data_IF_726006795811
#
_entry.id   IF_726006795811
#
_cell.length_a   1.000
_cell.length_b   1.000
_cell.length_c   1.000
_cell.angle_alpha   90.00
_cell.angle_beta   90.00
_cell.angle_gamma   90.00
#
_symmetry.space_group_name_H-M   'P 1'
#
loop_
_entity.id
_entity.type
_entity.pdbx_description
1 polymer ?
#
# COMPACT_ATOMS: atom_id res chain seq x y z
N UNK A 1 -28.34 29.05 37.16
CA UNK A 1 -27.01 29.33 36.73
C UNK A 1 -26.21 27.84 37.11
N UNK A 2 -26.06 27.11 36.01
CA UNK A 2 -25.12 25.97 36.37
C UNK A 2 -23.65 25.34 35.71
N UNK A 3 -22.98 26.13 36.90
CA UNK A 3 -21.32 26.22 36.85
C UNK A 3 -20.83 25.32 36.09
N UNK A 4 -20.04 24.80 34.66
CA UNK A 4 -20.02 23.51 34.28
C UNK A 4 -18.63 23.27 34.72
N UNK A 5 -18.14 22.56 35.11
CA UNK A 5 -16.84 22.39 35.95
C UNK A 5 -15.40 22.45 34.70
N UNK A 6 -15.03 23.54 34.86
CA UNK A 6 -13.67 23.65 34.03
C UNK A 6 -12.55 22.33 34.75
N UNK A 7 -12.41 21.89 33.50
CA UNK A 7 -11.06 20.66 33.65
C UNK A 7 -9.71 21.15 33.97
N UNK A 8 -9.13 20.28 34.78
CA UNK A 8 -7.66 21.23 34.96
C UNK A 8 -6.80 21.18 33.89
N UNK A 9 -5.64 22.33 33.91
CA UNK A 9 -4.71 21.83 32.96
C UNK A 9 -3.98 20.85 32.84
N UNK A 10 -3.54 20.34 31.75
CA UNK A 10 -2.30 19.31 32.14
C UNK A 10 -1.33 19.85 32.92
N UNK A 11 -0.83 19.30 33.92
CA UNK A 11 0.38 19.96 34.86
C UNK A 11 1.95 20.07 33.82
N UNK A 12 2.83 20.76 34.09
CA UNK A 12 3.78 20.74 33.77
C UNK A 12 4.85 19.38 33.28
N UNK A 13 4.27 18.41 34.10
CA UNK A 13 5.29 17.11 33.84
C UNK A 13 4.53 16.41 33.01
N UNK A 14 2.99 16.42 32.57
CA UNK A 14 2.23 15.80 31.74
C UNK A 14 2.45 16.37 30.28
N UNK A 15 3.29 17.42 30.06
CA UNK A 15 3.41 18.14 28.57
C UNK A 15 4.83 17.99 28.48
N UNK A 16 5.69 17.76 29.45
CA UNK A 16 6.79 17.21 29.18
C UNK A 16 6.96 16.25 28.86
N UNK A 17 6.32 14.96 29.67
CA UNK A 17 6.51 13.37 29.45
C UNK A 17 5.70 13.16 27.59
N UNK A 18 4.52 13.95 27.09
CA UNK A 18 3.84 13.86 26.07
C UNK A 18 4.80 14.29 25.35
N UNK A 19 5.66 15.42 25.46
CA UNK A 19 6.72 16.02 24.47
C UNK A 19 7.88 15.13 23.96
N UNK A 20 8.12 14.35 25.41
CA UNK A 20 9.09 13.26 25.15
C UNK A 20 8.87 11.83 24.30
N UNK A 21 7.67 11.86 25.26
CA UNK A 21 6.94 10.40 23.76
C UNK A 21 7.01 11.00 21.87
N UNK A 22 6.41 12.46 22.17
CA UNK A 22 6.27 12.53 20.10
C UNK A 22 7.88 12.82 19.82
N UNK A 23 8.80 13.25 20.45
CA UNK A 23 10.11 12.93 19.89
C UNK A 23 10.91 11.82 20.03
N UNK A 24 10.17 10.26 20.55
CA UNK A 24 10.28 9.54 20.49
C UNK A 24 9.97 8.56 18.90
N UNK A 25 8.63 9.01 19.08
CA UNK A 25 8.09 8.43 18.10
C UNK A 25 8.16 8.89 16.86
N UNK A 26 8.68 10.06 16.51
CA UNK A 26 9.34 10.57 15.29
C UNK A 26 10.45 9.96 15.22
N UNK A 27 11.33 9.45 16.15
CA UNK A 27 12.73 9.09 15.33
C UNK A 27 12.20 7.83 15.18
N UNK A 28 11.05 6.81 15.91
CA UNK A 28 11.31 5.45 15.87
C UNK A 28 10.05 5.30 14.67
N UNK A 29 9.59 6.33 13.88
CA UNK A 29 8.86 6.52 12.36
C UNK A 29 9.73 6.98 11.26
N UNK A 30 11.25 8.01 11.73
CA UNK A 30 12.46 7.91 10.82
C UNK A 30 13.04 6.79 10.49
N UNK A 31 13.20 6.23 11.44
CA UNK A 31 13.90 5.10 11.37
C UNK A 31 13.42 3.86 10.61
N UNK A 32 12.33 3.60 10.71
CA UNK A 32 11.14 2.41 10.12
C UNK A 32 10.50 3.13 8.57
N UNK A 33 10.60 4.38 8.24
CA UNK A 33 10.93 5.13 7.29
C UNK A 33 11.87 4.85 6.33
N UNK A 34 13.37 5.42 6.56
CA UNK A 34 14.31 5.10 5.83
C UNK A 34 14.87 3.60 5.54
N UNK A 35 14.61 2.80 6.78
CA UNK A 35 14.99 1.40 6.73
C UNK A 35 14.09 0.55 5.66
N UNK A 36 12.80 1.12 5.48
CA UNK A 36 11.76 0.06 4.74
C UNK A 36 12.34 0.92 2.91
N UNK A 37 12.38 2.19 3.05
CA UNK A 37 13.35 3.12 1.51
C UNK A 37 15.03 2.10 0.89
N UNK A 38 15.70 1.58 2.12
CA UNK A 38 16.87 0.94 1.71
C UNK A 38 16.26 -0.54 1.35
N UNK A 39 14.59 -0.90 1.04
CA UNK A 39 14.49 -1.89 0.08
C UNK A 39 14.49 -1.60 -0.99
N UNK A 40 14.42 -0.51 -1.75
CA UNK A 40 14.24 0.15 -2.99
C UNK A 40 15.45 0.52 -3.57
N UNK A 41 16.13 0.89 -2.53
CA UNK A 41 17.93 1.08 -3.11
C UNK A 41 18.45 -0.17 -3.48
N UNK A 42 18.16 -1.48 -2.80
CA UNK A 42 19.10 -3.06 -2.89
C UNK A 42 18.46 -3.29 -3.46
N UNK A 43 16.99 -3.58 -3.88
CA UNK A 43 16.33 -4.30 -4.64
C UNK A 43 15.78 -3.63 -5.86
N UNK A 44 16.81 -2.49 -6.49
CA UNK A 44 16.47 -2.35 -7.96
C UNK A 44 17.36 -2.59 -9.17
N UNK A 45 16.96 -3.01 -9.99
CA UNK A 45 18.14 -2.69 -10.94
C UNK A 45 18.20 -1.95 -11.65
N UNK A 46 19.71 -0.98 -11.57
CA UNK A 46 19.78 0.08 -12.11
C UNK A 46 19.69 0.72 -13.13
N UNK A 47 19.88 -0.44 -14.01
CA UNK A 47 19.95 -0.25 -15.37
C UNK A 47 18.89 -0.11 -16.22
N UNK A 48 17.39 -0.89 -15.26
CA UNK A 48 16.29 -0.96 -16.03
C UNK A 48 15.50 -0.14 -15.53
N UNK A 49 15.46 0.02 -13.81
CA UNK A 49 14.63 0.62 -12.79
C UNK A 49 13.71 -0.52 -12.63
N UNK A 50 13.73 -1.38 -13.02
CA UNK A 50 12.55 -2.78 -12.31
C UNK A 50 12.99 -2.92 -11.03
N UNK A 51 11.93 -3.40 -10.29
CA UNK A 51 12.20 -4.09 -8.66
C UNK A 51 11.67 -4.94 -7.88
N UNK A 52 12.48 -5.83 -7.52
CA UNK A 52 11.88 -7.05 -7.40
C UNK A 52 10.68 -7.25 -6.20
N UNK A 53 9.78 -8.18 -6.24
CA UNK A 53 9.06 -7.97 -5.63
C UNK A 53 9.49 -8.67 -3.74
N UNK A 54 9.98 -9.35 -3.36
CA UNK A 54 10.84 -9.32 -2.48
C UNK A 54 12.59 -9.57 -2.30
N UNK A 55 12.56 -9.64 -1.34
CA UNK A 55 14.39 -10.17 -0.68
C UNK A 55 14.90 -11.17 -1.08
N UNK A 56 13.86 -12.19 -1.51
CA UNK A 56 14.26 -13.99 -1.38
C UNK A 56 14.99 -14.13 -2.49
N UNK A 57 15.14 -15.10 -3.04
CA UNK A 57 16.43 -15.11 -3.08
C UNK A 57 15.55 -15.55 -5.05
N UNK A 58 16.03 -14.94 -6.18
CA UNK A 58 15.23 -15.18 -7.14
C UNK A 58 13.71 -15.10 -7.75
N UNK A 59 13.55 -13.84 -6.84
CA UNK A 59 12.68 -13.00 -6.71
C UNK A 59 12.31 -12.03 -7.78
N UNK A 60 10.97 -12.04 -8.80
CA UNK A 60 10.57 -11.17 -10.13
C UNK A 60 10.39 -9.97 -9.57
N UNK A 61 10.68 -9.11 -10.57
CA UNK A 61 9.71 -8.04 -10.41
C UNK A 61 8.29 -8.00 -10.13
N UNK A 62 8.09 -7.33 -9.48
CA UNK A 62 6.49 -6.29 -9.16
C UNK A 62 6.69 -5.16 -9.97
N UNK A 63 5.84 -5.17 -10.85
CA UNK A 63 4.84 -3.88 -11.61
C UNK A 63 5.02 -2.85 -10.70
N UNK A 64 3.74 -3.35 -9.40
CA UNK A 64 3.03 -2.69 -8.51
C UNK A 64 4.38 -1.89 -7.50
N UNK A 65 5.46 -3.08 -7.51
CA UNK A 65 6.94 -2.30 -6.38
C UNK A 65 7.61 -1.41 -7.31
N UNK A 66 7.45 -1.82 -8.56
CA UNK A 66 8.42 -0.37 -9.47
C UNK A 66 7.37 1.07 -9.42
N UNK A 67 6.30 1.01 -9.18
CA UNK A 67 5.31 2.03 -9.31
C UNK A 67 5.30 3.12 -7.65
N UNK A 68 5.63 1.96 -6.23
CA UNK A 68 5.61 2.44 -4.97
C UNK A 68 7.22 3.08 -5.07
N UNK A 69 8.34 2.55 -5.90
CA UNK A 69 9.53 2.84 -5.64
C UNK A 69 10.20 4.72 -6.64
N UNK A 70 9.25 4.77 -7.53
CA UNK A 70 8.88 5.80 -8.50
C UNK A 70 8.09 6.89 -7.65
N UNK A 71 7.67 6.48 -6.74
CA UNK A 71 6.70 7.64 -5.85
C UNK A 71 7.28 7.63 -4.66
N UNK A 72 8.32 6.22 -4.14
CA UNK A 72 9.42 6.82 -3.03
C UNK A 72 11.02 7.67 -3.14
N UNK A 73 11.26 7.82 -4.59
CA UNK A 73 12.44 8.62 -4.67
C UNK A 73 12.08 9.84 -4.49
N UNK A 74 10.85 10.74 -5.20
CA UNK A 74 10.80 12.09 -4.10
C UNK A 74 10.59 11.96 -2.81
N UNK A 75 10.52 10.82 -2.24
CA UNK A 75 10.40 11.38 -0.89
C UNK A 75 11.84 11.42 -0.07
N UNK A 76 12.90 10.38 -1.03
CA UNK A 76 14.44 10.43 -0.57
C UNK A 76 14.84 11.89 -1.01
N UNK A 77 14.33 12.38 -1.57
CA UNK A 77 15.15 13.44 -1.92
C UNK A 77 14.41 14.85 -0.90
N UNK A 78 13.28 14.94 -0.53
CA UNK A 78 12.79 15.31 0.39
C UNK A 78 13.57 15.50 1.75
N UNK A 79 13.82 14.04 2.47
CA UNK A 79 14.55 13.52 3.42
C UNK A 79 16.01 13.73 3.22
N UNK A 80 16.76 13.92 2.32
CA UNK A 80 17.99 14.28 2.00
C UNK A 80 18.65 12.96 1.81
N UNK A 81 17.93 12.47 1.67
CA UNK A 81 18.35 10.42 1.78
C UNK A 81 19.14 10.05 0.44
N UNK A 82 18.90 10.62 -0.83
CA UNK A 82 18.75 10.82 -1.77
C UNK A 82 19.62 12.32 -2.67
N UNK A 83 20.70 11.87 -3.92
CA UNK A 83 20.34 13.75 -4.07
C UNK A 83 19.22 13.30 -5.65
N UNK A 84 18.84 14.88 -5.67
CA UNK A 84 17.99 14.89 -6.67
C UNK A 84 18.11 14.36 -8.25
N UNK A 85 19.74 14.44 -8.34
CA UNK A 85 19.77 13.82 -9.93
C UNK A 85 20.10 12.78 -9.89
N UNK A 86 20.29 11.67 -8.89
CA UNK A 86 20.17 10.33 -8.94
C UNK A 86 18.94 9.78 -8.75
N UNK A 87 17.63 10.19 -8.14
CA UNK A 87 16.58 9.71 -8.04
C UNK A 87 15.96 10.45 -9.57
N UNK A 88 16.40 11.20 -10.58
CA UNK A 88 16.06 11.70 -11.48
C UNK A 88 16.76 10.13 -12.57
N UNK A 89 17.77 9.94 -12.16
CA UNK A 89 18.36 8.76 -13.08
C UNK A 89 17.96 7.44 -13.07
N UNK A 90 17.20 6.94 -11.84
CA UNK A 90 16.65 5.92 -11.57
C UNK A 90 15.08 5.93 -12.01
N UNK A 91 14.40 7.02 -12.04
CA UNK A 91 13.40 7.36 -12.41
C UNK A 91 13.19 7.23 -14.31
N UNK A 92 14.35 7.45 -14.92
CA UNK A 92 14.75 7.44 -16.11
C UNK A 92 15.00 6.31 -16.50
N UNK A 93 15.30 5.56 -15.76
CA UNK A 93 15.95 4.04 -16.48
C UNK A 93 14.76 3.22 -16.56
N UNK A 94 13.50 3.61 -15.64
CA UNK A 94 12.17 2.66 -15.60
C UNK A 94 11.22 3.13 -16.45
N UNK A 95 11.31 4.54 -16.51
CA UNK A 95 10.45 5.12 -17.78
C UNK A 95 10.98 4.52 -19.05
N UNK A 96 11.97 4.79 -19.41
CA UNK A 96 12.68 4.28 -20.79
C UNK A 96 12.17 2.80 -20.90
N UNK A 97 13.01 1.84 -19.88
CA UNK A 97 12.81 0.57 -20.26
C UNK A 97 11.03 0.46 -20.41
N UNK A 98 10.17 0.42 -19.54
CA UNK A 98 8.81 0.68 -19.81
C UNK A 98 8.16 1.31 -21.23
N UNK A 99 9.11 1.91 -21.76
CA UNK A 99 8.86 2.82 -23.25
C UNK A 99 8.94 1.52 -24.57
N UNK A 100 10.15 1.03 -24.80
CA UNK A 100 11.13 0.00 -25.17
C UNK A 100 10.34 -1.03 -25.16
N UNK A 101 9.67 -1.65 -24.10
CA UNK A 101 9.24 -2.97 -23.74
C UNK A 101 8.57 -3.59 -25.13
N UNK A 102 8.31 -4.57 -24.74
CA UNK A 102 7.61 -5.51 -25.46
C UNK A 102 6.28 -5.07 -25.12
N UNK A 103 5.16 -4.68 -26.07
CA UNK A 103 3.86 -4.60 -25.97
C UNK A 103 2.95 -5.84 -26.83
N UNK A 104 3.79 -6.87 -27.51
CA UNK A 104 2.87 -7.59 -28.20
C UNK A 104 1.48 -8.16 -27.74
N UNK A 105 1.75 -9.01 -26.95
CA UNK A 105 0.93 -9.57 -25.78
C UNK A 105 1.18 -10.88 -25.86
N UNK A 106 2.29 -11.40 -26.34
CA UNK A 106 2.94 -13.05 -26.84
C UNK A 106 3.00 -13.05 -25.34
N UNK A 107 3.06 -14.37 -25.00
CA UNK A 107 3.23 -15.29 -23.61
C UNK A 107 4.65 -14.92 -23.31
N UNK A 108 5.89 -14.46 -23.48
CA UNK A 108 7.02 -13.69 -22.91
C UNK A 108 7.23 -12.42 -22.99
N UNK A 109 6.05 -11.40 -23.65
CA UNK A 109 5.99 -9.96 -23.81
C UNK A 109 6.10 -9.55 -22.49
N UNK A 110 6.48 -8.07 -21.98
CA UNK A 110 6.20 -6.98 -20.96
C UNK A 110 5.23 -6.85 -20.53
N UNK A 111 3.97 -6.50 -21.93
CA UNK A 111 2.58 -5.91 -21.80
C UNK A 111 1.82 -6.34 -22.94
N UNK A 112 0.77 -5.69 -22.78
CA UNK A 112 -0.13 -5.48 -23.74
C UNK A 112 -1.30 -4.38 -23.77
N UNK A 113 -1.48 -3.43 -25.05
CA UNK A 113 -2.41 -2.47 -24.66
C UNK A 113 -2.44 -1.35 -23.73
N UNK A 114 -0.54 -1.33 -23.21
CA UNK A 114 -0.37 -0.29 -22.44
C UNK A 114 -0.01 -0.41 -21.00
N UNK A 115 -0.94 -1.84 -20.59
CA UNK A 115 -0.61 -2.79 -19.38
C UNK A 115 0.31 -3.04 -19.35
N UNK A 116 0.53 -3.79 -18.09
CA UNK A 116 1.75 -5.09 -18.07
C UNK A 116 1.50 -5.92 -17.51
N UNK A 117 2.23 -6.92 -17.35
CA UNK A 117 2.45 -8.55 -16.57
C UNK A 117 2.86 -8.09 -15.25
N UNK A 118 2.06 -8.48 -14.41
CA UNK A 118 2.19 -9.04 -13.03
C UNK A 118 3.30 -8.62 -12.36
N UNK A 119 4.44 -9.66 -12.90
CA UNK A 119 5.61 -10.53 -12.71
C UNK A 119 6.37 -10.56 -13.71
N UNK A 120 7.95 -9.63 -13.79
CA UNK A 120 8.98 -9.70 -14.63
C UNK A 120 10.23 -10.39 -14.66
N UNK A 121 10.68 -10.83 -15.50
CA UNK A 121 12.04 -10.98 -14.95
C UNK A 121 12.72 -9.67 -14.99
N UNK A 122 13.91 -9.72 -13.84
CA UNK A 122 14.11 -8.18 -13.23
C UNK A 122 15.35 -7.78 -14.49
N UNK A 123 15.71 -9.03 -15.48
CA UNK A 123 16.70 -8.48 -16.14
C UNK A 123 16.14 -8.20 -17.77
N UNK A 124 15.80 -9.30 -17.90
CA UNK A 124 14.83 -8.87 -19.95
C UNK A 124 13.51 -8.17 -19.90
N UNK A 125 12.97 -7.83 -18.51
CA UNK A 125 11.30 -7.99 -18.34
C UNK A 125 10.64 -8.67 -19.08
N UNK A 126 10.78 -10.03 -19.76
CA UNK A 126 10.10 -11.14 -19.38
C UNK A 126 9.01 -11.03 -18.84
N UNK A 127 7.60 -11.64 -19.35
CA UNK A 127 6.55 -12.59 -17.99
C UNK A 127 7.00 -13.78 -17.46
N UNK A 128 6.94 -13.20 -16.45
CA UNK A 128 7.06 -14.43 -15.31
C UNK A 128 5.95 -15.02 -14.60
N UNK A 129 6.14 -16.55 -14.74
CA UNK A 129 5.27 -17.39 -13.81
C UNK A 129 4.09 -17.16 -14.32
N UNK A 130 3.83 -17.39 -15.83
CA UNK A 130 2.56 -17.03 -16.83
C UNK A 130 1.70 -16.10 -15.70
N UNK A 131 2.06 -15.11 -15.09
CA UNK A 131 0.86 -14.09 -14.92
C UNK A 131 -0.02 -13.52 -15.23
N UNK A 132 -0.82 -13.46 -15.22
CA UNK A 132 -2.03 -12.30 -15.52
C UNK A 132 -1.52 -10.59 -16.31
N UNK A 133 -1.79 -10.33 -17.04
CA UNK A 133 -1.83 -8.53 -17.62
C UNK A 133 -2.30 -8.07 -16.12
N UNK A 134 -1.94 -7.82 -15.65
CA UNK A 134 -2.46 -7.13 -13.84
C UNK A 134 -2.97 -5.58 -14.44
N UNK A 135 -4.59 -5.35 -14.52
CA UNK A 135 -4.60 -4.07 -14.77
C UNK A 135 -4.35 -3.02 -13.28
N UNK A 136 -5.26 -3.37 -12.17
CA UNK A 136 -4.50 -3.26 -10.86
C UNK A 136 -3.24 -2.87 -10.52
N UNK A 137 -2.18 -3.31 -10.51
CA UNK A 137 -0.56 -3.39 -10.68
C UNK A 137 -0.36 -2.28 -11.60
N UNK A 138 -0.79 -2.05 -13.05
CA UNK A 138 -0.35 -1.11 -13.80
C UNK A 138 -0.55 -0.06 -13.17
N UNK A 139 -2.03 -0.05 -12.76
CA UNK A 139 -2.59 1.73 -11.95
C UNK A 139 -1.37 1.94 -11.49
N UNK A 140 -1.13 0.90 -10.53
CA UNK A 140 0.16 1.38 -9.27
C UNK A 140 1.34 2.05 -9.90
N UNK A 141 1.46 1.27 -11.02
CA UNK A 141 2.87 1.77 -11.43
C UNK A 141 2.91 2.60 -12.12
N UNK A 142 1.81 3.26 -13.09
CA UNK A 142 1.03 4.60 -13.40
C UNK A 142 1.20 5.75 -12.81
N UNK A 143 0.46 5.37 -11.41
CA UNK A 143 0.87 6.29 -10.32
C UNK A 143 1.74 7.23 -9.84
N UNK A 144 2.64 6.20 -9.61
CA UNK A 144 4.29 6.19 -9.30
C UNK A 144 4.95 7.29 -10.18
N UNK A 145 4.92 6.60 -11.70
CA UNK A 145 5.26 7.66 -13.02
C UNK A 145 4.65 9.06 -12.68
N UNK A 146 3.47 9.21 -12.58
CA UNK A 146 2.70 10.56 -12.91
C UNK A 146 3.08 10.93 -11.10
N UNK A 147 3.19 10.68 -10.12
CA UNK A 147 3.97 10.96 -9.46
C UNK A 147 5.50 11.69 -9.20
N UNK A 148 5.83 10.94 -10.15
CA UNK A 148 7.16 11.16 -10.24
C UNK A 148 7.55 12.65 -11.41
N UNK A 149 6.65 12.70 -11.95
CA UNK A 149 6.62 13.48 -13.24
C UNK A 149 6.19 14.84 -12.52
N UNK A 150 5.27 15.04 -11.87
CA UNK A 150 4.74 15.88 -10.80
C UNK A 150 5.16 16.48 -10.15
N UNK A 151 6.50 15.77 -9.40
CA UNK A 151 7.30 15.96 -8.35
C UNK A 151 8.85 16.70 -9.28
N UNK A 152 8.81 15.95 -10.46
CA UNK A 152 10.35 16.84 -10.72
C UNK A 152 10.34 17.52 -12.26
N UNK A 153 9.89 18.83 -11.92
CA UNK A 153 9.47 19.66 -12.61
C UNK A 153 10.27 21.16 -13.12
N UNK A 154 11.58 20.76 -13.08
CA UNK A 154 13.03 22.15 -13.40
C UNK A 154 13.12 21.35 -14.52
N UNK A 155 13.61 22.60 -15.40
CA UNK A 155 13.52 22.80 -16.81
C UNK A 155 14.99 21.77 -17.51
N UNK A 156 15.54 20.81 -16.36
CA UNK A 156 16.64 20.34 -17.15
C UNK A 156 16.25 19.23 -18.00
N UNK A 157 17.20 18.68 -19.38
CA UNK A 157 17.07 17.73 -20.25
C UNK A 157 16.32 16.68 -19.88
N UNK A 158 16.96 16.02 -18.58
CA UNK A 158 16.39 15.12 -17.89
C UNK A 158 15.61 14.63 -17.26
N UNK A 159 14.97 16.26 -16.77
CA UNK A 159 13.31 16.00 -16.17
C UNK A 159 12.35 16.94 -16.69
N UNK A 160 12.87 16.90 -18.37
CA UNK A 160 11.84 17.01 -19.17
C UNK A 160 11.14 15.53 -19.87
N UNK A 161 13.08 14.91 -20.15
CA UNK A 161 12.16 13.93 -21.02
C UNK A 161 11.78 12.84 -19.88
N UNK A 162 11.71 12.88 -18.72
CA UNK A 162 11.05 12.11 -17.68
C UNK A 162 9.49 12.43 -17.59
N UNK A 163 9.30 14.08 -17.64
CA UNK A 163 7.68 14.32 -18.25
C UNK A 163 7.40 13.97 -19.64
N UNK A 164 7.59 13.89 -20.27
CA UNK A 164 7.47 13.41 -21.41
C UNK A 164 7.36 11.70 -21.46
N UNK A 165 8.16 11.02 -20.93
CA UNK A 165 7.73 9.51 -21.20
C UNK A 165 6.99 9.05 -20.64
N UNK A 166 6.62 9.71 -18.97
CA UNK A 166 5.64 9.16 -18.16
C UNK A 166 4.00 9.45 -18.77
N UNK A 167 4.03 11.06 -19.39
CA UNK A 167 3.00 11.14 -19.99
C UNK A 167 2.60 10.19 -21.00
N UNK A 168 3.44 9.93 -22.28
CA UNK A 168 3.81 9.01 -23.27
C UNK A 168 3.36 7.38 -22.82
N UNK A 169 3.44 7.34 -21.82
CA UNK A 169 3.56 5.84 -21.02
C UNK A 169 1.47 5.53 -20.64
N UNK A 170 1.74 7.02 -19.73
CA UNK A 170 -0.32 6.80 -19.36
C UNK A 170 -1.05 6.79 -20.67
N UNK A 171 -0.96 7.26 -21.44
CA UNK A 171 -1.59 8.06 -22.65
C UNK A 171 -1.51 6.88 -23.67
N UNK A 172 -0.47 6.11 -23.19
CA UNK A 172 -0.74 4.26 -24.30
C UNK A 172 -1.81 3.73 -23.88
N UNK A 173 -1.82 3.49 -22.30
CA UNK A 173 -2.78 2.53 -21.82
C UNK A 173 -4.10 2.40 -22.58
N UNK A 174 -5.07 1.72 -22.96
CA UNK A 174 -6.06 1.44 -23.41
C UNK A 174 -7.14 0.78 -22.44
N UNK A 175 -7.28 1.91 -21.28
CA UNK A 175 -8.28 1.40 -20.40
C UNK A 175 -9.85 0.86 -20.92
N UNK A 176 -10.33 1.79 -22.49
CA UNK A 176 -11.56 1.16 -22.97
C UNK A 176 -11.47 -0.52 -23.52
N UNK A 177 -10.36 -0.71 -24.11
CA UNK A 177 -9.89 -2.23 -24.00
C UNK A 177 -10.26 -3.11 -22.90
N UNK A 178 -9.70 -2.80 -21.11
CA UNK A 178 -10.02 -3.32 -20.20
C UNK A 178 -11.40 -3.65 -19.76
N UNK A 179 -12.25 -2.35 -20.54
CA UNK A 179 -13.66 -2.41 -20.06
C UNK A 179 -14.62 -3.77 -20.86
N UNK A 180 -13.74 -4.23 -21.94
CA UNK A 180 -14.08 -5.46 -22.82
C UNK A 180 -15.91 -4.63 -23.44
N UNK A 181 -16.85 -5.72 -23.47
CA UNK A 181 -18.23 -5.55 -23.19
C UNK A 181 -19.08 -5.56 -22.23
N UNK A 182 -18.38 -5.38 -21.17
CA UNK A 182 -19.14 -5.10 -19.72
C UNK A 182 -18.83 -3.78 -19.04
N UNK A 183 -19.79 -3.36 -17.84
CA UNK A 183 -19.80 -2.37 -17.30
C UNK A 183 -18.37 -2.06 -16.55
N UNK A 184 -17.89 -3.03 -15.81
CA UNK A 184 -16.71 -2.97 -14.88
C UNK A 184 -15.20 -2.87 -15.88
N UNK A 185 -14.22 -2.34 -15.16
CA UNK A 185 -12.95 -3.50 -15.65
C UNK A 185 -12.60 -4.72 -14.99
N UNK A 186 -11.87 -5.41 -16.12
CA UNK A 186 -11.65 -6.75 -15.82
C UNK A 186 -10.45 -6.88 -14.91
N UNK A 187 -10.11 -8.15 -14.00
CA UNK A 187 -8.91 -7.99 -13.21
C UNK A 187 -7.64 -8.18 -14.09
N UNK A 188 -7.77 -8.74 -15.27
CA UNK A 188 -6.98 -8.80 -16.40
C UNK A 188 -6.78 -9.99 -17.19
N UNK A 189 -6.00 -10.16 -18.22
CA UNK A 189 -5.90 -10.85 -19.18
C UNK A 189 -5.10 -11.78 -19.61
N UNK A 190 -4.98 -12.73 -20.25
CA UNK A 190 -3.40 -13.72 -20.64
C UNK A 190 -3.56 -14.17 -21.83
N UNK A 191 -2.38 -14.56 -22.82
CA UNK A 191 -2.53 -14.72 -23.81
C UNK A 191 -3.05 -16.27 -24.03
N UNK A 192 -2.99 -17.34 -22.71
CA UNK A 192 -3.59 -18.29 -23.04
C UNK A 192 -4.85 -18.92 -23.31
N UNK A 193 -5.64 -17.99 -22.57
CA UNK A 193 -7.27 -18.04 -22.23
C UNK A 193 -8.19 -16.56 -22.38
N UNK A 194 -7.36 -15.26 -22.78
CA UNK A 194 -8.04 -14.13 -22.32
C UNK A 194 -8.33 -13.05 -21.73
N UNK A 195 -9.24 -12.40 -21.48
CA UNK A 195 -9.92 -11.94 -20.21
C UNK A 195 -10.21 -13.06 -19.06
N UNK A 196 -9.86 -12.84 -17.94
CA UNK A 196 -10.20 -13.24 -16.81
C UNK A 196 -11.57 -13.17 -16.42
N UNK A 197 -12.43 -13.76 -16.11
CA UNK A 197 -13.67 -13.78 -15.98
C UNK A 197 -14.13 -13.00 -14.61
N UNK A 198 -13.51 -12.49 -13.80
CA UNK A 198 -14.00 -11.53 -12.52
C UNK A 198 -13.49 -10.15 -13.15
N UNK A 199 -14.44 -9.07 -12.74
CA UNK A 199 -14.65 -7.44 -12.80
C UNK A 199 -14.07 -6.39 -11.74
N UNK A 200 -13.55 -5.82 -11.44
CA UNK A 200 -13.40 -4.76 -10.74
C UNK A 200 -14.94 -4.23 -10.30
N UNK A 201 -15.88 -5.11 -9.26
CA UNK A 201 -16.83 -4.98 -8.71
C UNK A 201 -16.74 -4.91 -7.27
N UNK A 202 -17.50 -3.87 -6.25
CA UNK A 202 -17.57 -3.69 -4.75
C UNK A 202 -16.28 -3.13 -4.44
N UNK A 203 -16.20 -2.89 -3.46
CA UNK A 203 -15.37 -2.06 -2.09
C UNK A 203 -13.94 -2.64 -2.38
N UNK A 204 -12.77 -2.14 -3.15
CA UNK A 204 -11.76 -2.43 -3.03
C UNK A 204 -10.65 -1.17 -3.36
N UNK A 205 -9.23 -1.70 -3.73
CA UNK A 205 -8.07 -1.25 -3.93
C UNK A 205 -8.14 -0.01 -5.53
N UNK A 206 -9.26 -0.59 -6.09
CA UNK A 206 -9.24 -0.09 -7.22
C UNK A 206 -9.94 0.84 -7.55
N UNK A 207 -10.16 1.88 -6.77
CA UNK A 207 -10.78 3.71 -6.82
C UNK A 207 -9.35 3.74 -7.67
N UNK A 208 -8.14 4.06 -7.33
CA UNK A 208 -6.82 4.42 -8.11
C UNK A 208 -7.32 4.26 -9.47
N UNK A 209 -7.20 3.18 -10.17
CA UNK A 209 -7.45 2.29 -11.39
C UNK A 209 -8.57 2.65 -11.91
N UNK A 210 -9.83 2.88 -11.54
CA UNK A 210 -10.82 4.21 -12.03
C UNK A 210 -10.62 5.34 -12.45
N UNK A 211 -10.05 6.05 -11.36
CA UNK A 211 -9.44 7.60 -11.21
C UNK A 211 -9.17 7.66 -12.19
N UNK A 212 -7.55 6.82 -12.29
CA UNK A 212 -6.76 6.98 -13.88
C UNK A 212 -7.62 6.66 -15.32
N UNK A 213 -8.03 5.22 -14.97
CA UNK A 213 -8.97 4.90 -16.29
C UNK A 213 -9.80 6.15 -16.82
N UNK A 214 -10.82 6.92 -15.40
CA UNK A 214 -11.62 7.98 -16.24
C UNK A 214 -11.11 8.92 -16.54
N UNK A 215 -9.58 9.62 -16.55
CA UNK A 215 -8.87 10.62 -16.59
C UNK A 215 -7.71 10.91 -18.24
N UNK A 216 -8.19 9.42 -18.15
CA UNK A 216 -7.24 8.81 -19.77
C UNK A 216 -7.42 9.85 -20.64
N UNK A 217 -6.25 10.39 -21.53
CA UNK A 217 -6.63 11.67 -22.61
C UNK A 217 -7.22 11.00 -23.71
N UNK A 218 -7.23 9.64 -23.91
CA UNK A 218 -7.05 8.84 -25.18
C UNK A 218 -8.10 7.66 -25.48
N UNK A 219 -7.97 6.60 -24.01
CA UNK A 219 -8.59 5.28 -24.55
C UNK A 219 -9.47 5.54 -22.87
N UNK A 220 -9.95 6.58 -22.60
CA UNK A 220 -11.02 6.53 -21.28
C UNK A 220 -11.75 5.86 -20.83
N UNK A 221 -11.98 4.87 -19.96
CA UNK A 221 -12.92 4.38 -18.96
C UNK A 221 -14.56 5.25 -19.27
N UNK A 222 -15.65 4.90 -19.43
CA UNK A 222 -16.77 4.99 -19.62
C UNK A 222 -17.38 5.61 -17.71
N UNK A 223 -18.03 7.02 -17.71
CA UNK A 223 -18.86 7.41 -16.12
C UNK A 223 -19.44 5.97 -15.20
N UNK A 224 -20.16 5.37 -16.34
CA UNK A 224 -20.93 4.23 -15.97
C UNK A 224 -19.84 2.70 -15.29
N UNK A 225 -19.05 2.57 -15.78
CA UNK A 225 -18.03 2.27 -15.19
C UNK A 225 -17.42 2.17 -13.52
N UNK A 226 -17.53 3.06 -13.50
CA UNK A 226 -17.24 3.42 -12.09
C UNK A 226 -18.66 3.27 -11.20
N UNK A 227 -19.72 3.74 -11.60
CA UNK A 227 -21.04 3.57 -11.08
C UNK A 227 -21.14 2.14 -10.79
N UNK A 228 -20.98 1.30 -12.40
CA UNK A 228 -21.19 -0.23 -11.84
C UNK A 228 -20.19 -1.12 -11.17
N UNK A 229 -19.52 -0.61 -10.66
CA UNK A 229 -18.16 -0.77 -9.42
C UNK A 229 -19.03 -0.60 -8.52
N UNK A 230 -19.59 0.45 -8.16
CA UNK A 230 -20.30 0.95 -6.34
C UNK A 230 -21.95 0.13 -6.55
N UNK A 231 -21.98 -0.91 -7.56
CA UNK A 231 -23.40 -1.09 -7.32
C UNK A 231 -23.11 -2.02 -6.24
N UNK A 232 -22.29 -2.99 -5.77
CA UNK A 232 -22.06 -4.03 -5.54
C UNK A 232 -21.77 -3.77 -3.29
N UNK A 233 -21.37 -2.67 -3.45
CA UNK A 233 -21.08 -1.77 -2.10
C UNK A 233 -21.88 -2.30 -0.96
N UNK A 234 -21.02 -3.10 0.08
CA UNK A 234 -21.79 -3.16 1.82
C UNK A 234 -21.42 -2.24 2.75
N UNK A 235 -22.44 -1.48 3.04
CA UNK A 235 -22.14 -0.95 3.89
C UNK A 235 -22.97 -1.52 5.26
N UNK A 236 -22.22 -1.61 6.35
CA UNK A 236 -21.69 -2.12 7.52
C UNK A 236 -21.87 -1.52 8.62
N UNK A 237 -22.07 -2.01 9.99
CA UNK A 237 -21.99 -1.65 11.18
C UNK A 237 -21.50 -2.65 12.06
N UNK A 238 -20.05 -2.41 12.33
CA UNK A 238 -19.04 -3.58 12.88
C UNK A 238 -18.06 -3.12 13.95
N UNK A 239 -19.17 -3.44 15.13
CA UNK A 239 -18.66 -2.81 16.74
C UNK A 239 -18.72 -1.53 17.07
N UNK A 240 -20.04 -0.62 16.24
CA UNK A 240 -20.41 0.27 16.83
C UNK A 240 -19.97 1.60 15.33
N UNK A 241 -19.24 1.14 14.65
CA UNK A 241 -18.59 1.50 13.93
C UNK A 241 -19.34 1.31 11.87
N UNK A 242 -20.29 2.50 11.84
CA UNK A 242 -20.83 2.08 10.04
C UNK A 242 -19.55 2.48 9.04
N UNK A 243 -19.23 1.45 8.40
CA UNK A 243 -18.31 1.78 7.12
C UNK A 243 -18.80 1.16 6.17
N UNK A 244 -18.05 1.61 4.44
CA UNK A 244 -18.13 0.77 3.51
C UNK A 244 -17.28 -0.56 3.86
N UNK A 245 -17.82 -1.58 3.73
CA UNK A 245 -16.98 -3.07 4.40
C UNK A 245 -15.87 -3.62 3.14
N UNK A 246 -15.10 -3.32 3.62
CA UNK A 246 -13.59 -4.50 3.20
C UNK A 246 -13.05 -5.22 4.61
N UNK A 247 -12.71 -6.45 4.33
CA UNK A 247 -11.87 -7.45 5.53
C UNK A 247 -10.82 -7.06 5.87
N UNK A 248 -9.69 -6.95 4.41
CA UNK A 248 -8.49 -6.59 4.59
C UNK A 248 -8.17 -5.12 4.68
N UNK A 249 -7.11 -5.02 5.42
CA UNK A 249 -6.85 -3.47 5.30
C UNK A 249 -5.96 -2.65 4.17
N UNK A 250 -5.40 -3.50 3.40
CA UNK A 250 -4.95 -2.65 2.25
C UNK A 250 -5.38 -2.05 1.34
N UNK A 251 -6.90 -3.23 1.04
CA UNK A 251 -7.82 -2.19 0.44
C UNK A 251 -8.16 -0.63 0.87
N UNK A 252 -8.49 -0.44 2.08
CA UNK A 252 -8.44 1.21 2.74
C UNK A 252 -7.24 1.72 2.92
N UNK A 253 -6.20 0.79 2.24
CA UNK A 253 -4.75 2.12 2.19
C UNK A 253 -4.44 1.98 0.81
N UNK A 254 -4.54 1.23 -0.38
CA UNK A 254 -3.41 1.83 -1.22
C UNK A 254 -4.33 2.97 -2.28
N UNK A 255 -4.95 3.46 -2.42
CA UNK A 255 -5.57 4.03 -3.22
C UNK A 255 -5.06 5.79 -2.54
N UNK A 256 -5.28 5.62 -0.96
CA UNK A 256 -4.79 6.46 0.06
C UNK A 256 -2.99 6.82 -0.27
N UNK A 257 -2.72 6.28 -0.85
CA UNK A 257 -1.26 6.61 -1.15
C UNK A 257 -1.51 7.81 -1.81
N UNK A 258 -1.93 7.87 -2.93
CA UNK A 258 -1.77 8.87 -4.18
C UNK A 258 -3.22 9.84 -3.61
N UNK A 259 -4.25 9.48 -3.39
CA UNK A 259 -5.21 10.16 -3.86
C UNK A 259 -5.67 10.66 -1.77
N UNK A 260 -5.39 11.98 -1.66
CA UNK A 260 -6.50 12.53 -0.83
C UNK A 260 -7.60 12.41 -0.73
N UNK A 261 -8.48 11.63 0.09
CA UNK A 261 -9.92 11.89 -0.01
C UNK A 261 -10.66 12.58 1.43
N UNK A 262 -9.34 13.43 2.10
CA UNK A 262 -10.67 14.16 3.09
C UNK A 262 -11.33 14.77 2.54
N UNK A 263 -12.38 15.35 2.99
CA UNK A 263 -13.77 16.16 2.10
C UNK A 263 -14.29 15.98 1.20
N UNK A 264 -13.46 15.28 -0.03
CA UNK A 264 -14.21 14.98 -1.22
C UNK A 264 -15.02 13.48 -0.88
N UNK A 265 -16.40 13.66 -1.90
CA UNK A 265 -17.15 12.67 -1.64
C UNK A 265 -17.75 12.54 -3.00
N UNK A 266 -17.62 10.88 -3.56
CA UNK A 266 -18.48 10.17 -4.46
C UNK A 266 -19.93 10.29 -4.44
N UNK A 267 -20.62 9.95 -5.34
CA UNK A 267 -22.41 9.70 -5.10
C UNK A 267 -22.74 8.79 -3.43
N UNK A 268 -22.10 7.38 -3.93
CA UNK A 268 -22.19 6.82 -2.15
C UNK A 268 -21.82 7.16 -1.41
N UNK A 269 -21.05 7.87 -1.15
CA UNK A 269 -20.01 8.48 0.44
C UNK A 269 -21.18 9.86 0.30
N UNK A 270 -21.48 10.41 -0.45
CA UNK A 270 -22.54 11.43 -0.14
C UNK A 270 -23.86 11.06 0.73
N UNK A 271 -23.89 9.92 0.46
CA UNK A 271 -25.61 9.70 0.73
C UNK A 271 -25.42 8.48 1.87
N UNK A 272 -23.97 8.59 2.19
CA UNK A 272 -23.87 8.03 3.47
C UNK A 272 -22.87 8.83 4.42
N UNK A 273 -22.53 10.29 3.92
CA UNK A 273 -22.64 11.70 5.13
C UNK A 273 -20.82 11.11 5.53
N UNK A 274 -20.23 10.84 4.66
CA UNK A 274 -18.84 9.61 4.99
C UNK A 274 -18.00 10.42 3.89
N UNK A 275 -16.41 10.30 4.33
CA UNK A 275 -15.67 10.38 2.91
C UNK A 275 -14.93 8.79 2.92
N UNK A 276 -14.40 8.35 2.31
CA UNK A 276 -13.20 7.11 2.14
C UNK A 276 -12.21 7.35 2.99
N UNK A 277 -11.35 8.88 3.41
CA UNK A 277 -11.14 8.91 4.64
C UNK A 277 -11.20 8.42 5.87
N UNK A 278 -12.44 9.00 6.40
CA UNK A 278 -13.15 8.58 7.36
C UNK A 278 -13.28 7.04 7.74
N UNK A 279 -13.94 6.40 6.36
CA UNK A 279 -14.34 5.26 6.06
C UNK A 279 -12.74 4.45 6.55
N UNK A 280 -11.79 4.78 6.14
CA UNK A 280 -10.52 3.97 6.10
C UNK A 280 -10.57 3.69 7.83
N UNK A 281 -10.38 5.66 8.82
CA UNK A 281 -10.32 5.62 9.79
C UNK A 281 -11.47 4.56 10.47
N UNK A 282 -12.45 4.43 10.39
CA UNK A 282 -12.74 3.40 11.34
C UNK A 282 -12.99 1.66 10.84
N UNK A 283 -12.51 1.50 9.63
CA UNK A 283 -11.48 0.42 9.30
C UNK A 283 -11.03 -0.07 10.25
N UNK A 284 -9.68 1.03 10.69
CA UNK A 284 -8.84 0.80 11.19
C UNK A 284 -9.35 0.45 12.14
N UNK A 285 -10.27 1.27 13.33
CA UNK A 285 -11.03 0.83 14.75
C UNK A 285 -11.56 -0.47 14.70
N UNK A 286 -12.00 -0.39 13.71
CA UNK A 286 -12.85 -2.26 13.24
C UNK A 286 -11.49 -3.29 13.56
N UNK A 287 -10.38 -3.21 13.14
CA UNK A 287 -9.62 -4.08 13.09
C UNK A 287 -8.77 -4.37 14.45
N UNK A 288 -8.75 -3.07 15.04
CA UNK A 288 -8.12 -2.73 16.65
C UNK A 288 -9.58 -3.82 17.18
N UNK A 289 -10.44 -3.34 17.10
CA UNK A 289 -11.78 -3.47 18.32
C UNK A 289 -11.64 -5.25 18.32
N UNK A 290 -11.26 -5.85 17.08
CA UNK A 290 -11.49 -7.34 16.11
C UNK A 290 -10.48 -7.84 17.55
N UNK A 291 -9.31 -7.58 17.15
CA UNK A 291 -8.44 -7.97 17.79
C UNK A 291 -7.94 -8.09 19.34
N UNK A 292 -8.95 -6.84 19.73
CA UNK A 292 -8.95 -6.66 21.51
C UNK A 292 -9.84 -7.49 21.70
N UNK A 293 -11.04 -7.97 21.40
CA UNK A 293 -12.04 -9.11 21.72
C UNK A 293 -11.86 -10.62 21.35
N UNK A 294 -10.75 -10.61 20.55
CA UNK A 294 -10.28 -11.41 20.28
C UNK A 294 -11.23 -12.82 20.06
N UNK A 295 -12.11 -13.42 19.43
CA UNK A 295 -13.28 -14.13 18.88
C UNK A 295 -12.67 -15.70 18.89
N UNK A 296 -11.43 -15.82 18.55
CA UNK A 296 -10.74 -17.16 17.98
C UNK A 296 -9.22 -17.45 18.85
N UNK A 297 -9.29 -16.35 20.08
CA UNK A 297 -8.51 -16.85 21.11
C UNK A 297 -7.10 -17.05 20.38
N UNK A 298 -6.66 -16.14 19.67
CA UNK A 298 -5.17 -16.12 19.03
C UNK A 298 -4.12 -15.75 20.05
N UNK A 299 -3.02 -16.26 20.48
CA UNK A 299 -1.76 -15.54 21.02
C UNK A 299 -1.45 -14.13 20.65
N UNK A 300 -1.26 -13.75 21.44
CA UNK A 300 -0.68 -12.17 20.73
C UNK A 300 -2.02 -11.04 20.13
N UNK A 301 -2.69 -11.42 19.79
CA UNK A 301 -3.82 -10.55 19.84
C UNK A 301 -4.22 -9.56 20.78
N UNK A 302 -4.72 -8.27 20.35
CA UNK A 302 -4.90 -7.74 21.65
C UNK A 302 -4.61 -5.52 20.92
N UNK A 303 -4.92 -4.64 21.62
CA UNK A 303 -4.92 -3.11 21.27
C UNK A 303 -3.88 -2.68 21.13
N UNK A 304 -2.60 -3.88 21.03
CA UNK A 304 -1.46 -3.18 21.23
C UNK A 304 -0.39 -4.59 19.97
N UNK A 305 -1.53 -5.49 18.80
CA UNK A 305 -1.15 -6.14 18.03
C UNK A 305 -2.37 -6.52 17.19
N UNK A 306 -2.52 -5.89 15.94
CA UNK A 306 -3.32 -5.83 15.03
C UNK A 306 -3.37 -6.06 13.39
N UNK A 307 -3.66 -6.00 12.65
CA UNK A 307 -3.54 -5.67 11.19
C UNK A 307 -3.85 -6.39 10.63
N UNK A 308 -5.00 -7.20 10.13
CA UNK A 308 -5.59 -7.83 8.92
C UNK A 308 -5.27 -7.34 7.66
N UNK A 309 -4.48 -7.99 7.54
CA UNK A 309 -4.42 -7.77 5.63
C UNK A 309 -3.60 -8.69 4.53
N UNK A 310 -3.17 -8.48 3.37
CA UNK A 310 -2.52 -9.13 2.39
C UNK A 310 -1.04 -9.58 3.07
N UNK A 311 -0.93 -10.96 3.05
CA UNK A 311 0.90 -11.11 3.76
C UNK A 311 0.69 -12.39 3.89
N UNK A 312 2.16 -12.92 4.29
CA UNK A 312 2.61 -14.19 4.46
C UNK A 312 2.40 -14.79 5.59
N UNK A 313 2.60 -15.84 5.43
CA UNK A 313 1.89 -16.72 7.08
C UNK A 313 2.69 -18.51 7.12
N UNK A 314 2.72 -18.89 8.10
CA UNK A 314 3.34 -19.18 8.75
C UNK A 314 3.15 -21.26 8.02
N UNK A 315 2.38 -21.55 7.32
CA UNK A 315 1.88 -22.42 6.72
C UNK A 315 0.44 -22.37 5.45
N UNK A 316 1.12 -22.97 4.41
CA UNK A 316 -0.08 -23.25 3.57
C UNK A 316 -1.03 -24.68 3.98
N UNK A 317 -0.69 -25.21 5.19
CA UNK A 317 -1.34 -25.86 5.76
C UNK A 317 -1.64 -26.39 7.37
N UNK A 318 -2.45 -26.94 7.60
CA UNK A 318 -3.28 -27.01 8.90
C UNK A 318 -1.97 -27.49 10.13
N UNK A 319 -1.43 -27.19 10.77
CA UNK A 319 -1.06 -27.25 12.14
C UNK A 319 -1.09 -27.89 13.07
N UNK A 320 -0.68 -28.20 14.05
CA UNK A 320 -0.58 -28.79 15.31
C UNK A 320 -0.46 -27.82 16.55
N UNK A 321 -1.07 -26.65 17.03
CA UNK A 321 -0.55 -25.52 17.75
C UNK A 321 -1.40 -25.91 19.70
N UNK A 322 -0.67 -25.89 20.49
CA UNK A 322 -0.78 -26.18 21.80
C UNK A 322 -2.40 -27.28 22.04
N UNK A 323 -2.25 -28.49 21.15
CA UNK A 323 -2.45 -29.79 21.32
C UNK A 323 -4.34 -29.74 20.48
N UNK A 324 -4.64 -28.44 19.52
CA UNK A 324 -5.43 -27.91 18.77
C UNK A 324 -4.79 -28.41 17.21
N UNK A 325 -5.88 -28.83 16.28
CA UNK A 325 -5.29 -28.57 15.20
C UNK A 325 -5.96 -27.05 14.36
N UNK A 326 -4.84 -26.28 13.86
CA UNK A 326 -5.43 -24.90 13.90
C UNK A 326 -5.16 -24.86 12.36
N UNK A 327 -6.15 -24.10 11.05
CA UNK A 327 -5.73 -23.96 9.77
C UNK A 327 -4.65 -22.70 9.72
N UNK A 328 -3.64 -22.70 8.91
CA UNK A 328 -2.95 -21.52 8.56
C UNK A 328 -3.24 -21.64 6.89
N UNK A 329 -2.87 -20.56 6.78
CA UNK A 329 -2.34 -20.39 5.35
C UNK A 329 -0.87 -19.06 5.09
N UNK A 330 -0.68 -19.70 3.73
CA UNK A 330 0.09 -19.29 2.72
C UNK A 330 0.79 -17.61 3.11
N UNK A 331 0.49 -17.12 1.84
CA UNK A 331 0.07 -15.94 1.51
C UNK A 331 -1.08 -15.71 1.33
N UNK A 332 -1.90 -14.98 1.98
CA UNK A 332 -3.34 -14.93 2.21
C UNK A 332 -3.89 -13.28 2.07
N UNK A 333 -4.83 -13.11 1.68
CA UNK A 333 -5.43 -11.60 1.91
C UNK A 333 -6.37 -11.99 3.24
N UNK A 334 -5.90 -11.56 4.70
CA UNK A 334 -6.83 -12.04 5.74
C UNK A 334 -7.28 -10.43 6.41
N UNK A 335 -8.74 -10.50 6.53
CA UNK A 335 -9.54 -10.08 7.38
C UNK A 335 -10.86 -9.84 8.35
N UNK A 336 -11.09 -8.67 8.59
CA UNK A 336 -11.67 -8.68 9.61
C UNK A 336 -13.57 -8.52 9.01
N UNK A 337 -14.32 -9.20 10.15
CA UNK A 337 -14.25 -10.19 10.68
C UNK A 337 -14.71 -11.58 10.00
N UNK A 338 -15.10 -11.21 8.48
CA UNK A 338 -15.49 -12.37 7.82
C UNK A 338 -14.69 -12.76 6.90
N UNK A 339 -13.51 -12.64 6.75
CA UNK A 339 -12.55 -13.14 6.68
C UNK A 339 -11.34 -14.30 6.81
N UNK A 340 -10.75 -14.80 5.71
CA UNK A 340 -9.27 -15.83 6.34
C UNK A 340 -8.57 -15.11 7.75
N UNK A 341 -8.60 -15.56 8.69
CA UNK A 341 -7.95 -15.25 9.88
C UNK A 341 -7.41 -16.47 10.55
N UNK A 342 -5.80 -16.59 10.72
CA UNK A 342 -5.25 -18.06 11.04
C UNK A 342 -4.12 -17.03 12.87
N UNK A 343 -4.49 -15.79 13.05
CA UNK A 343 -3.32 -15.45 14.26
C UNK A 343 -2.31 -14.64 13.19
N UNK A 344 -2.24 -14.68 12.42
CA UNK A 344 -1.50 -13.64 11.01
C UNK A 344 -1.84 -12.51 11.16
N UNK A 345 -0.77 -11.32 11.82
CA UNK A 345 -0.87 -9.83 11.07
C UNK A 345 0.25 -9.22 10.45
N UNK A 346 0.08 -8.32 9.77
CA UNK A 346 0.71 -7.58 8.68
C UNK A 346 1.13 -6.41 9.59
N UNK A 347 2.23 -6.18 10.25
CA UNK A 347 2.76 -5.28 11.16
C UNK A 347 2.60 -3.73 9.92
N UNK A 348 3.23 -4.30 9.02
CA UNK A 348 3.01 -3.55 7.75
C UNK A 348 1.68 -2.50 7.74
N UNK A 349 0.81 -2.68 7.47
CA UNK A 349 -0.38 -3.21 7.10
C UNK A 349 -1.00 -2.23 8.59
N UNK A 350 -0.91 -2.25 9.57
CA UNK A 350 -0.82 -1.48 10.80
C UNK A 350 -0.37 -0.57 10.94
N UNK A 351 1.15 -0.31 10.81
CA UNK A 351 1.73 0.95 10.23
C UNK A 351 1.13 2.17 9.25
N UNK A 352 0.94 1.25 8.08
CA UNK A 352 -0.03 2.35 7.19
C UNK A 352 -1.38 2.73 7.14
N UNK A 353 -1.94 2.51 8.37
CA UNK A 353 -3.14 3.15 9.05
C UNK A 353 -2.47 4.13 9.96
N UNK A 354 -1.16 4.87 9.93
CA UNK A 354 -1.22 5.78 10.96
C UNK A 354 -1.77 6.77 10.00
N UNK A 355 -1.97 7.53 9.09
CA UNK A 355 -2.59 8.75 8.70
C UNK A 355 -3.67 8.94 8.77
N UNK A 356 -4.90 7.85 9.39
CA UNK A 356 -5.67 7.67 9.66
C UNK A 356 -6.67 7.75 11.53
N UNK A 357 -5.60 6.82 11.94
CA UNK A 357 -5.56 6.54 13.61
C UNK A 357 -4.65 6.87 14.14
N UNK A 358 -3.97 7.84 14.61
CA UNK A 358 -2.06 7.51 14.63
C UNK A 358 -2.26 6.86 16.28
N UNK A 359 -3.38 7.75 17.29
CA UNK A 359 -4.15 7.75 18.75
C UNK A 359 -4.15 6.07 19.02
N UNK A 360 -4.68 4.88 17.84
CA UNK A 360 -4.42 3.73 17.97
C UNK A 360 -2.99 2.78 17.66
N UNK A 361 -2.66 3.65 16.43
CA UNK A 361 -1.59 2.93 15.34
C UNK A 361 0.42 3.30 16.25
N UNK A 362 0.00 4.63 17.00
CA UNK A 362 1.28 5.05 17.34
C UNK A 362 1.74 3.63 18.80
N UNK A 363 0.84 3.04 19.27
CA UNK A 363 0.80 2.55 20.56
C UNK A 363 1.52 1.08 20.29
N UNK A 364 0.33 0.47 18.91
CA UNK A 364 0.80 -0.70 18.25
C UNK A 364 1.63 -1.02 17.74
N UNK A 365 2.02 -0.03 16.71
CA UNK A 365 3.56 0.28 16.08
C UNK A 365 4.87 -0.02 17.46
N UNK A 366 4.77 0.59 18.43
CA UNK A 366 5.65 0.70 19.86
C UNK A 366 5.65 -1.09 20.35
N UNK A 367 4.59 -1.05 20.49
CA UNK A 367 4.46 -2.63 21.02
C UNK A 367 4.91 -3.62 19.63
N UNK A 368 4.77 -4.29 18.62
CA UNK A 368 5.49 -4.27 17.49
C UNK A 368 7.36 -4.13 17.02
N UNK A 369 7.22 -3.18 17.46
CA UNK A 369 8.80 -2.80 17.66
C UNK A 369 9.81 -3.22 18.92
N UNK A 370 9.00 -3.02 19.58
CA UNK A 370 9.76 -3.84 20.82
C UNK A 370 9.67 -5.16 20.73
N UNK A 371 8.95 -5.85 20.35
CA UNK A 371 8.75 -7.13 20.29
C UNK A 371 9.88 -7.38 19.43
N UNK A 372 10.21 -7.30 18.31
CA UNK A 372 11.62 -7.52 17.74
C UNK A 372 12.32 -7.50 18.49
N UNK A 373 12.92 -6.94 19.27
CA UNK A 373 14.30 -6.15 20.16
C UNK A 373 14.26 -7.62 20.96
N UNK A 374 13.22 -8.18 21.36
CA UNK A 374 13.50 -9.39 22.15
C UNK A 374 14.03 -10.89 21.61
N UNK A 375 13.64 -10.77 20.61
CA UNK A 375 13.65 -12.05 19.45
C UNK A 375 15.10 -12.20 18.47
N UNK A 376 15.73 -11.20 19.08
CA UNK A 376 17.16 -10.94 18.62
C UNK A 376 18.24 -11.54 19.46
N UNK A 377 19.45 -12.75 18.66
CA UNK A 377 20.27 -13.28 19.83
C UNK A 377 21.12 -11.94 20.45
N UNK A 378 20.77 -12.26 21.37
CA UNK A 378 21.79 -11.64 22.65
C UNK A 378 23.44 -12.51 22.01
N UNK A 379 23.73 -11.61 21.65
CA UNK A 379 25.18 -12.45 20.64
C UNK A 379 26.46 -11.55 19.69
N UNK A 380 25.61 -11.11 19.04
CA UNK A 380 25.86 -10.32 17.61
C UNK A 380 26.18 -9.07 17.72
N UNK A 381 26.63 -7.67 18.54
CA UNK A 381 26.92 -6.44 18.40
C UNK A 381 28.05 -6.75 17.13
N UNK A 382 28.39 -6.83 16.34
CA UNK A 382 29.13 -6.33 15.14
C UNK A 382 29.12 -4.47 15.30
N UNK A 383 29.97 -3.86 15.19
CA UNK A 383 30.22 -2.74 15.30
C UNK A 383 29.58 -2.02 14.09
N UNK A 384 28.90 -2.46 13.87
CA UNK A 384 27.66 -1.86 12.76
C UNK A 384 26.14 -1.92 12.92
N UNK A 385 26.06 -0.75 13.90
CA UNK A 385 24.53 -1.02 14.80
C UNK A 385 23.72 -0.53 13.94
N UNK A 386 23.34 -2.05 13.27
CA UNK A 386 22.14 -2.53 12.54
C UNK A 386 21.66 -3.69 12.60
N UNK A 387 20.84 -3.78 14.09
CA UNK A 387 20.13 -4.57 14.47
C UNK A 387 18.80 -4.24 13.56
N UNK A 388 18.18 -5.16 13.12
CA UNK A 388 17.05 -4.49 11.94
C UNK A 388 16.11 -4.04 13.13
N UNK A 389 15.71 -2.90 12.76
CA UNK A 389 15.07 -1.89 13.50
C UNK A 389 13.60 -2.06 12.76
N UNK A 390 12.45 -2.71 13.87
CA UNK A 390 11.53 -3.05 13.44
C UNK A 390 10.97 -4.01 12.34
N UNK A 391 11.42 -5.09 12.57
CA UNK A 391 11.85 -6.58 11.77
C UNK A 391 10.10 -6.82 11.52
N UNK A 392 9.52 -7.54 12.64
CA UNK A 392 8.24 -7.24 12.93
C UNK A 392 7.23 -7.06 12.51
N UNK A 393 7.12 -5.33 12.07
CA UNK A 393 6.58 -4.32 11.51
C UNK A 393 6.71 -4.31 9.98
N UNK A 394 8.04 -4.62 9.32
CA UNK A 394 8.90 -4.32 7.92
C UNK A 394 8.29 -6.30 7.37
N UNK A 395 7.93 -6.91 8.22
CA UNK A 395 8.01 -7.96 7.20
C UNK A 395 6.35 -8.35 7.43
N UNK A 396 6.29 -9.49 6.17
CA UNK A 396 4.79 -9.81 5.38
C UNK A 396 3.92 -10.09 5.92
N UNK A 397 4.42 -10.71 7.61
CA UNK A 397 3.71 -11.41 8.28
C UNK A 397 4.08 -11.55 9.81
N UNK A 398 3.55 -11.53 10.93
CA UNK A 398 3.58 -12.28 12.56
C UNK A 398 2.70 -12.84 12.64
N UNK A 399 3.07 -13.67 13.43
CA UNK A 399 2.17 -14.97 14.10
C UNK A 399 2.82 -15.53 15.57
N UNK A 400 2.28 -14.60 16.45
CA UNK A 400 2.38 -15.00 17.82
C UNK A 400 2.25 -16.68 18.45
N UNK A 401 0.98 -16.88 18.01
CA UNK A 401 0.64 -18.25 18.07
C UNK A 401 1.49 -19.75 17.73
N UNK A 402 2.25 -19.56 16.35
CA UNK A 402 3.19 -20.15 16.26
C UNK A 402 4.23 -20.18 16.86
N UNK A 403 4.60 -21.26 17.73
CA UNK A 403 6.24 -20.99 18.50
C UNK A 403 7.33 -21.81 17.66
N UNK A 404 8.07 -20.84 17.54
CA UNK A 404 9.50 -21.17 16.87
C UNK A 404 10.74 -21.08 17.77
N UNK A 405 11.98 -22.17 17.86
CA UNK A 405 12.64 -22.25 18.63
C UNK A 405 13.42 -21.05 19.01
N UNK A 406 13.17 -20.71 20.11
CA UNK A 406 14.32 -19.02 20.67
C UNK A 406 13.64 -17.61 19.82
N UNK A 407 12.31 -17.76 19.43
CA UNK A 407 11.53 -16.62 18.93
C UNK A 407 10.29 -16.69 19.65
N UNK A 408 9.36 -15.34 20.06
CA UNK A 408 8.12 -15.40 20.73
C UNK A 408 6.99 -15.17 19.70
N UNK A 409 7.18 -16.17 18.48
CA UNK A 409 6.35 -16.41 17.41
C UNK A 409 7.06 -16.68 16.28
N UNK A 410 6.19 -16.61 15.00
CA UNK A 410 6.73 -17.11 14.04
C UNK A 410 6.95 -15.11 12.75
N UNK A 411 7.44 -15.44 12.44
CA UNK A 411 8.10 -13.80 11.45
C UNK A 411 8.23 -14.26 10.25
N UNK A 412 7.46 -14.17 8.97
CA UNK A 412 7.84 -14.26 7.32
C UNK A 412 9.37 -13.77 7.04
N UNK A 413 10.17 -14.59 6.27
CA UNK A 413 11.70 -14.57 6.16
C UNK A 413 11.37 -13.61 4.67
N UNK A 414 12.11 -12.50 4.78
CA UNK A 414 12.30 -11.77 3.90
C UNK A 414 11.06 -10.35 3.95
N UNK A 415 11.65 -9.05 3.15
CA UNK A 415 10.64 -7.81 2.98
C UNK A 415 9.91 -8.11 1.56
N UNK A 416 8.96 -7.39 1.67
CA UNK A 416 8.19 -7.35 0.37
C UNK A 416 7.92 -6.15 0.01
N UNK A 417 8.09 -5.87 -1.85
CA UNK A 417 8.44 -4.10 -2.09
C UNK A 417 7.15 -3.36 -1.58
N UNK A 418 5.82 -4.48 -1.62
CA UNK A 418 4.11 -3.63 -1.52
C UNK A 418 4.38 -3.13 0.00
N UNK A 419 4.67 -3.91 0.88
CA UNK A 419 4.87 -3.36 2.36
C UNK A 419 5.87 -2.69 2.70
N UNK A 420 7.28 -2.43 2.35
CA UNK A 420 7.83 -1.49 2.08
C UNK A 420 7.87 -0.11 1.23
N UNK A 421 7.09 -0.53 0.61
CA UNK A 421 6.30 1.22 -0.28
C UNK A 421 5.46 1.38 0.89
N UNK A 422 4.26 0.73 1.20
CA UNK A 422 3.28 1.41 2.32
C UNK A 422 3.74 1.66 3.63
N UNK A 423 4.69 1.70 4.32
CA UNK A 423 5.35 2.09 5.13
C UNK A 423 5.97 3.94 4.40
N UNK A 424 7.24 3.55 3.75
CA UNK A 424 7.40 4.83 3.19
C UNK A 424 6.78 6.12 2.96
N UNK A 425 5.51 5.84 2.17
CA UNK A 425 4.58 6.36 1.72
C UNK A 425 3.41 6.89 2.51
N UNK A 426 3.31 6.58 3.54
CA UNK A 426 2.04 6.64 4.39
C UNK A 426 2.59 7.30 6.15
N UNK A 427 3.89 7.39 5.74
CA UNK A 427 4.43 7.74 6.69
C UNK A 427 4.69 9.05 6.41
N UNK A 428 5.35 9.37 4.81
CA UNK A 428 5.10 10.53 4.71
C UNK A 428 3.83 11.60 4.47
N UNK A 429 2.83 10.87 4.31
CA UNK A 429 1.88 11.53 3.83
C UNK A 429 1.13 11.92 5.41
N UNK A 430 1.65 11.06 6.15
CA UNK A 430 1.09 11.27 7.55
C UNK A 430 2.02 12.71 8.42
N UNK A 431 3.41 12.78 8.01
CA UNK A 431 4.82 13.63 8.67
C UNK A 431 4.38 15.10 7.55
N UNK A 432 4.34 14.98 6.41
CA UNK A 432 4.27 15.98 5.47
C UNK A 432 2.90 16.20 4.60
N UNK A 433 2.15 15.27 4.07
CA UNK A 433 1.19 15.22 3.29
C UNK A 433 1.88 15.51 1.69
N UNK A 434 3.08 14.75 1.55
CA UNK A 434 4.01 15.16 0.42
C UNK A 434 3.45 14.65 -1.00
N UNK A 435 2.77 12.94 -0.92
CA UNK A 435 1.82 12.68 -2.01
C UNK A 435 0.69 13.40 -2.67
N UNK A 436 -0.08 13.63 -1.59
CA UNK A 436 -1.50 14.36 -1.01
C UNK A 436 -1.05 15.83 -2.18
N UNK A 437 -0.11 16.58 -1.48
CA UNK A 437 -0.31 17.85 -2.33
C UNK A 437 0.06 17.36 -3.97
N UNK A 438 1.00 16.48 -4.17
CA UNK A 438 1.62 16.27 -5.66
C UNK A 438 0.16 15.78 -6.26
N UNK A 439 -0.48 14.94 -6.11
CA UNK A 439 -1.96 14.17 -6.60
C UNK A 439 -2.83 15.22 -6.41
N UNK A 440 -3.04 16.50 -5.70
CA UNK A 440 -3.91 17.64 -5.80
C UNK A 440 -3.19 18.05 -6.76
N UNK A 441 -2.16 18.30 -7.23
CA UNK A 441 -1.91 19.25 -8.04
C UNK A 441 -1.99 18.89 -9.65
N UNK A 442 -2.28 17.39 -9.79
CA UNK A 442 -2.41 16.54 -11.22
C UNK A 442 -3.59 16.93 -11.59
N UNK A 443 -3.58 17.16 -12.89
CA UNK A 443 -4.83 17.30 -13.43
C UNK A 443 -5.58 15.82 -13.63
N UNK A 444 -4.83 14.96 -14.17
CA UNK A 444 -5.29 13.83 -14.20
C UNK A 444 -5.91 13.03 -12.95
N UNK A 445 -5.72 13.41 -11.74
CA UNK A 445 -5.92 12.38 -10.81
C UNK A 445 -7.64 13.80 -10.29
N UNK A 446 -7.33 15.13 -10.49
CA UNK A 446 -8.64 15.66 -10.57
C UNK A 446 -9.84 15.63 -11.47
N UNK A 447 -9.29 15.74 -12.62
CA UNK A 447 -10.22 15.11 -13.98
C UNK A 447 -11.27 13.33 -14.01
N UNK A 448 -9.76 12.48 -13.33
CA UNK A 448 -10.61 11.50 -12.78
C UNK A 448 -11.90 11.41 -11.98
N UNK A 449 -11.15 12.22 -10.49
CA UNK A 449 -12.19 12.47 -9.79
C UNK A 449 -13.89 12.89 -9.90
N UNK A 450 -13.71 13.86 -10.33
CA UNK A 450 -14.72 14.71 -10.90
C UNK A 450 -15.22 13.93 -11.93
N UNK A 451 -14.55 12.68 -12.77
CA UNK A 451 -15.43 12.30 -13.70
C UNK A 451 -15.98 11.30 -13.01
N UNK A 452 -15.63 10.75 -12.13
CA UNK A 452 -15.76 9.91 -11.22
C UNK A 452 -16.79 10.10 -10.13
N UNK A 453 -17.56 11.43 -10.39
CA UNK A 453 -18.70 11.96 -9.38
C UNK A 453 -18.01 12.97 -8.16
N UNK A 454 -16.79 12.65 -7.39
CA UNK A 454 -16.21 13.45 -6.54
C UNK A 454 -16.71 14.96 -6.20
N UNK A 455 -17.13 15.23 -5.44
CA UNK A 455 -17.54 16.91 -4.98
C UNK A 455 -16.67 16.58 -3.52
N UNK A 456 -16.75 18.39 -3.46
CA UNK A 456 -16.65 19.17 -2.21
C UNK A 456 -14.76 19.14 -1.90
N UNK A 457 -14.52 19.29 -0.48
CA UNK A 457 -12.81 19.43 -0.28
C UNK A 457 -11.94 20.25 -1.32
N UNK A 458 -11.08 19.52 -1.42
CA UNK A 458 -9.87 20.02 -2.06
C UNK A 458 -10.03 20.53 -3.70
N UNK A 459 -11.32 19.57 -4.13
CA UNK A 459 -11.71 18.92 -5.63
C UNK A 459 -12.35 20.39 -5.96
#
# INVERSE_FOLDING_TARGET
MSVSPVLPSPGAGALAAEAATGRSDDLMLDRLQHAAFNYFLKMSNPENGLVADTTRQGSPCSIAVVGFALSAWPVAVERGWMARADAVQRTLAALRFFRDSDQTGSPVATGYHGFYFHFLDMHSGARMWQSELSLIDSALLLAGMLTAATYFTAATPAEVELRELAEALYRRVDWAWAQRDGSCVVHGWKPECGFLNYGWEGYSEAILLYVLGLASPTHRLTEESYLAWTVTYQWENLYGHDFLYAGPLFIHQFSHVWIDFRGIRDRFMREKRCDYFENSRRATWVQREYATRNPRSFTGYGDGCWGLSAGDGPSASPRWVAGRRQAFYGYAARGVPYGPDDGTIAGSAALASLVFAPEIVLPAVRNLVARASRTGKAGEVGEAGGGEVGESVRASGFNATVSEAGRDGWISEGEFGLDQGMIVLMIENYRSGLLWRLSRSSSYIQAGLRRAGFRGGWL
#
